data_IF_886933059089
#
_entry.id   IF_886933059089
#
_cell.length_a   1.000
_cell.length_b   1.000
_cell.length_c   1.000
_cell.angle_alpha   90.00
_cell.angle_beta   90.00
_cell.angle_gamma   90.00
#
_symmetry.space_group_name_H-M   'P 1'
#
loop_
_entity.id
_entity.type
_entity.pdbx_description
1 polymer ?
#
# COMPACT_ATOMS: atom_id res chain seq x y z
N UNK A 1 -0.75 4.63 15.35
CA UNK A 1 -1.17 3.78 13.85
C UNK A 1 -0.16 5.39 12.77
N UNK A 2 0.93 4.50 12.40
CA UNK A 2 1.72 5.57 11.59
C UNK A 2 1.62 5.24 10.16
N UNK A 3 1.14 6.47 9.45
CA UNK A 3 1.19 6.46 7.70
C UNK A 3 2.19 7.45 7.29
N UNK A 4 2.93 6.39 6.58
CA UNK A 4 3.64 7.20 5.44
C UNK A 4 3.28 7.02 4.31
N UNK A 5 3.33 8.07 3.50
CA UNK A 5 2.62 8.76 2.30
C UNK A 5 3.87 9.17 1.46
N UNK A 6 4.13 8.57 0.30
CA UNK A 6 5.10 8.72 -0.14
C UNK A 6 4.85 9.79 -1.51
N UNK A 7 3.67 10.17 -2.07
CA UNK A 7 3.02 10.47 -3.25
C UNK A 7 3.02 11.96 -3.08
N UNK A 8 3.31 13.19 -4.15
CA UNK A 8 3.31 14.05 -4.38
C UNK A 8 1.66 14.82 -4.44
N UNK A 9 0.84 16.04 -3.92
CA UNK A 9 0.29 16.69 -3.67
C UNK A 9 -0.66 16.07 -5.35
N UNK A 10 0.19 15.77 -6.79
CA UNK A 10 -0.34 15.84 -8.12
C UNK A 10 -0.44 14.24 -8.22
N UNK A 11 0.38 13.34 -7.49
CA UNK A 11 0.27 11.90 -7.54
C UNK A 11 -1.31 11.81 -6.32
N UNK A 12 -1.35 12.33 -5.63
CA UNK A 12 -3.06 11.86 -5.06
C UNK A 12 -3.77 12.14 -5.87
N UNK A 13 -4.10 13.02 -6.80
CA UNK A 13 -4.97 12.76 -7.75
C UNK A 13 -5.18 12.04 -9.07
N UNK A 14 -3.90 11.44 -9.29
CA UNK A 14 -4.03 10.76 -10.21
C UNK A 14 -3.24 9.04 -10.03
N UNK A 15 -2.49 8.90 -8.68
CA UNK A 15 -2.18 7.38 -8.33
C UNK A 15 -3.44 7.18 -7.44
N UNK A 16 -4.30 6.79 -7.92
CA UNK A 16 -5.81 7.06 -6.63
C UNK A 16 -6.04 5.32 -6.19
N UNK A 17 -5.15 4.47 -7.11
CA UNK A 17 -5.13 3.04 -6.65
C UNK A 17 -4.75 2.76 -5.79
N UNK A 18 -4.86 1.72 -5.17
CA UNK A 18 -3.67 1.40 -4.10
C UNK A 18 -3.92 -0.22 -4.02
N UNK A 19 -3.05 -1.02 -4.18
CA UNK A 19 -2.62 -2.26 -3.90
C UNK A 19 -2.19 -2.26 -2.58
N UNK A 20 -2.83 -3.18 -1.78
CA UNK A 20 -2.30 -3.03 -0.14
C UNK A 20 -2.14 -4.92 0.05
N UNK A 21 -0.76 -5.19 0.31
CA UNK A 21 -0.41 -6.14 0.99
C UNK A 21 -0.31 -5.70 2.86
N UNK A 22 -0.34 -7.26 3.30
CA UNK A 22 0.01 -7.15 5.02
C UNK A 22 1.77 -7.56 5.05
N UNK A 23 2.37 -6.58 5.09
CA UNK A 23 3.79 -7.03 5.53
C UNK A 23 3.69 -7.99 6.28
N UNK A 24 4.63 -9.47 6.23
CA UNK A 24 4.89 -10.39 7.15
C UNK A 24 6.42 -9.88 7.76
N UNK A 25 7.48 -9.54 6.96
CA UNK A 25 8.68 -9.07 7.76
C UNK A 25 8.41 -8.50 8.88
N UNK A 26 7.95 -6.80 8.40
CA UNK A 26 7.71 -6.05 9.62
C UNK A 26 6.45 -6.26 10.32
N UNK A 27 6.10 -7.16 10.57
CA UNK A 27 4.56 -7.66 11.47
C UNK A 27 5.24 -8.80 12.21
N UNK A 28 5.72 -8.35 13.61
CA UNK A 28 6.16 -8.96 14.56
C UNK A 28 7.12 -8.86 15.17
N UNK A 29 8.41 -7.65 14.05
CA UNK A 29 9.81 -7.67 14.92
C UNK A 29 9.65 -5.87 15.60
N UNK A 30 10.48 -5.95 16.37
CA UNK A 30 10.79 -5.10 17.15
C UNK A 30 9.61 -3.79 17.74
N UNK A 31 9.34 -3.21 16.69
CA UNK A 31 8.54 -1.73 16.39
C UNK A 31 6.79 -2.29 16.17
N UNK A 32 6.39 -2.91 15.59
CA UNK A 32 5.18 -3.85 15.42
C UNK A 32 4.31 -4.43 16.53
N UNK A 33 5.08 -4.43 17.92
CA UNK A 33 4.33 -5.80 18.74
C UNK A 33 3.55 -4.94 19.10
N UNK A 34 1.85 -4.63 18.61
CA UNK A 34 0.77 -4.17 18.78
C UNK A 34 -0.10 -3.80 17.36
N UNK A 35 0.37 -4.29 16.09
CA UNK A 35 -0.55 -4.63 15.15
C UNK A 35 0.42 -4.93 13.97
N UNK A 36 -0.23 -5.26 12.82
CA UNK A 36 0.57 -5.51 11.45
C UNK A 36 0.55 -4.43 11.12
N UNK A 37 1.82 -3.92 9.92
CA UNK A 37 2.62 -3.37 8.99
C UNK A 37 1.89 -3.91 7.68
N UNK A 38 1.27 -2.71 7.16
CA UNK A 38 0.38 -2.72 5.70
C UNK A 38 1.66 -1.54 4.41
N UNK A 39 2.08 -2.50 3.56
CA UNK A 39 2.54 -1.99 2.20
C UNK A 39 1.66 -1.98 1.26
N UNK A 40 1.41 -0.34 0.58
CA UNK A 40 0.53 0.14 -0.29
C UNK A 40 1.08 0.41 -1.37
N UNK A 41 1.03 0.13 -2.76
CA UNK A 41 1.31 0.53 -4.15
C UNK A 41 0.29 1.57 -4.41
N UNK A 42 0.76 2.69 -4.88
CA UNK A 42 -0.47 3.90 -5.08
C UNK A 42 0.10 3.80 -6.80
N UNK A 43 -0.62 3.18 -7.53
CA UNK A 43 -0.80 3.32 -8.67
C UNK A 43 -1.73 3.69 -9.79
N UNK A 44 -1.66 4.45 -11.07
CA UNK A 44 -2.91 4.64 -12.09
C UNK A 44 -3.61 3.46 -12.28
N UNK A 45 -4.76 3.77 -12.36
CA UNK A 45 -5.98 2.63 -12.82
C UNK A 45 -5.68 1.82 -13.79
N UNK A 46 -4.85 1.98 -14.98
CA UNK A 46 -4.14 0.98 -15.95
C UNK A 46 -3.40 0.44 -15.64
N UNK A 47 -2.47 0.60 -14.51
CA UNK A 47 -1.65 -0.04 -13.91
C UNK A 47 -1.99 -0.81 -12.99
N UNK A 48 -2.99 -0.73 -12.78
CA UNK A 48 -3.96 -1.81 -11.44
C UNK A 48 -3.51 -3.23 -11.47
N UNK A 49 -3.96 -3.67 -12.82
CA UNK A 49 -3.91 -5.35 -12.57
C UNK A 49 -2.61 -5.66 -12.55
N UNK A 50 -1.37 -4.63 -13.50
CA UNK A 50 0.11 -5.22 -13.43
C UNK A 50 0.27 -5.33 -12.27
N UNK A 51 0.76 -4.16 -11.15
CA UNK A 51 0.85 -3.72 -9.65
C UNK A 51 -0.05 -5.37 -8.66
N UNK A 52 -1.01 -5.59 -8.89
CA UNK A 52 -2.25 -6.41 -8.45
C UNK A 52 -1.27 -7.91 -8.36
N UNK A 53 -1.10 -8.16 -9.45
CA UNK A 53 -0.52 -9.67 -10.03
C UNK A 53 0.83 -9.64 -9.40
N UNK A 54 1.53 -8.37 -9.76
CA UNK A 54 3.24 -8.47 -8.92
C UNK A 54 3.48 -8.66 -7.70
N UNK A 55 2.67 -7.89 -6.93
CA UNK A 55 2.32 -7.77 -5.38
C UNK A 55 2.53 -9.23 -4.99
N UNK A 56 1.02 -9.61 -5.75
CA UNK A 56 0.43 -11.64 -4.87
C UNK A 56 1.62 -12.44 -5.38
N UNK A 57 2.40 -11.86 -6.32
CA UNK A 57 3.66 -12.97 -6.69
C UNK A 57 4.77 -12.79 -5.62
N UNK A 58 5.35 -11.77 -4.79
CA UNK A 58 6.14 -11.24 -3.78
C UNK A 58 6.50 -12.32 -2.93
N UNK A 59 5.12 -13.30 -2.34
CA UNK A 59 5.24 -14.52 -1.45
C UNK A 59 5.68 -13.79 -0.02
N UNK A 60 6.02 -12.22 0.08
CA UNK A 60 6.50 -11.59 1.08
C UNK A 60 4.84 -10.59 1.88
N UNK A 61 3.87 -10.91 0.68
CA UNK A 61 2.78 -10.27 1.32
C UNK A 61 1.48 -11.33 1.93
N UNK A 62 0.93 -10.40 2.44
CA UNK A 62 -0.84 -11.84 2.27
C UNK A 62 -2.02 -10.48 2.54
N UNK A 63 -2.73 -10.90 2.57
CA UNK A 63 -3.92 -10.52 2.42
C UNK A 63 -4.08 -9.28 1.24
N UNK A 64 -3.52 -9.70 0.24
CA UNK A 64 -3.58 -8.68 -1.10
C UNK A 64 -5.30 -8.20 -1.55
N UNK A 65 -5.21 -6.89 -1.72
CA UNK A 65 -6.37 -6.02 -1.90
C UNK A 65 -5.99 -5.21 -2.58
N UNK A 66 -6.98 -4.40 -3.19
CA UNK A 66 -6.97 -3.63 -3.65
C UNK A 66 -8.24 -2.54 -2.93
N UNK A 67 -8.32 -0.77 -3.39
CA UNK A 67 -8.85 -0.06 -2.95
C UNK A 67 -8.36 1.16 -3.20
N UNK A 68 -9.15 2.44 -3.50
CA UNK A 68 -9.40 3.70 -4.07
C UNK A 68 -9.16 4.23 -3.18
N UNK A 69 -8.19 5.15 -2.77
CA UNK A 69 -7.73 6.16 -2.12
C UNK A 69 -7.48 8.05 -3.01
N UNK A 70 -8.83 8.44 -2.59
CA UNK A 70 -9.03 9.74 -3.75
C UNK A 70 -9.33 10.82 -2.45
N UNK A 71 -9.02 11.86 -2.94
CA UNK A 71 -8.31 13.49 -1.97
C UNK A 71 -10.25 13.11 -1.65
N UNK A 72 -9.98 13.50 -0.36
CA UNK A 72 -11.56 13.26 0.71
C UNK A 72 -11.88 12.04 0.94
N UNK A 73 -11.08 11.02 0.48
CA UNK A 73 -11.74 9.39 1.17
C UNK A 73 -10.35 8.72 1.11
N UNK A 74 -9.61 8.98 2.26
CA UNK A 74 -8.31 8.12 1.94
C UNK A 74 -8.21 7.10 2.87
N UNK A 75 -7.43 6.15 2.36
CA UNK A 75 -7.43 4.89 2.87
C UNK A 75 -6.95 4.87 4.58
N UNK A 76 -7.64 4.68 5.14
CA UNK A 76 -7.03 4.31 6.87
C UNK A 76 -7.70 3.19 7.41
N UNK A 77 -6.75 1.89 7.80
CA UNK A 77 -6.91 1.24 8.18
C UNK A 77 -7.30 1.29 9.31
N UNK A 78 -7.34 -0.17 10.16
CA UNK A 78 -8.40 0.03 11.47
C UNK A 78 -7.30 0.51 12.35
N UNK A 79 -6.80 1.37 13.45
CA UNK A 79 -5.55 1.27 14.13
C UNK A 79 -5.21 0.65 15.15
N UNK A 80 -6.38 -0.68 15.70
CA UNK A 80 -6.60 -1.65 16.36
C UNK A 80 -5.74 -2.78 15.98
N UNK A 81 -5.76 -2.79 14.29
CA UNK A 81 -5.49 -4.09 13.20
C UNK A 81 -4.14 -3.39 12.89
N UNK A 82 -3.92 -2.54 12.33
CA UNK A 82 -2.74 -1.94 11.44
C UNK A 82 -1.89 -0.36 12.38
N UNK A 83 -0.80 -1.03 12.10
CA UNK A 83 0.33 -0.31 13.70
C UNK A 83 0.55 0.76 12.18
N UNK A 84 1.29 0.45 11.56
CA UNK A 84 2.13 0.84 10.15
C UNK A 84 1.37 0.81 9.04
N UNK A 85 1.28 1.99 8.02
CA UNK A 85 0.88 1.50 7.38
C UNK A 85 1.94 2.68 5.82
N UNK A 86 2.48 2.07 5.17
CA UNK A 86 3.09 2.82 3.99
C UNK A 86 2.73 3.04 2.45
N UNK A 87 2.51 3.99 2.16
CA UNK A 87 2.27 3.96 0.81
C UNK A 87 3.18 4.30 -0.21
N UNK A 88 3.41 3.25 -0.86
CA UNK A 88 4.84 3.72 -2.20
C UNK A 88 4.17 3.79 -3.03
N UNK A 89 5.00 4.96 -4.18
CA UNK A 89 4.31 5.47 -5.63
C UNK A 89 4.58 4.28 -6.59
N UNK A 90 4.06 4.01 -7.37
CA UNK A 90 4.50 2.59 -9.14
C UNK A 90 4.35 4.13 -9.87
N UNK A 91 5.69 4.03 -10.03
CA UNK A 91 6.14 5.09 -11.14
C UNK A 91 6.77 4.50 -12.66
N UNK A 92 6.32 4.99 -13.62
CA UNK A 92 7.20 4.41 -14.66
C UNK A 92 8.25 3.18 -14.74
N UNK A 93 9.26 3.83 -14.04
CA UNK A 93 10.61 2.71 -13.44
C UNK A 93 10.24 1.69 -12.49
N UNK A 94 9.54 1.61 -12.39
CA UNK A 94 8.75 0.09 -10.95
C UNK A 94 8.70 -0.88 -11.63
N UNK A 95 9.83 -2.06 -11.69
CA UNK A 95 9.40 -3.37 -11.87
C UNK A 95 8.57 -4.16 -12.04
N UNK A 96 7.34 -3.21 -11.44
CA UNK A 96 5.74 -3.91 -11.74
C UNK A 96 5.04 -3.50 -13.52
N UNK A 97 5.37 -2.37 -13.94
CA UNK A 97 5.28 -2.03 -14.86
C UNK A 97 5.58 -2.64 -16.12
#
# INVERSE_FOLDING_TARGET
MEIQDDRTKEQMETHIWLVIGTDRFLSGWGQAKNGSSYAAWACKMEDAPKVLNWVENRGDQLRVRETVCRPGARYRPNPAYCAHLHIYVVDGNHTSL
#
